data_IF_777096310109
#
_entry.id   IF_777096310109
#
_cell.length_a   1.000
_cell.length_b   1.000
_cell.length_c   1.000
_cell.angle_alpha   90.00
_cell.angle_beta   90.00
_cell.angle_gamma   90.00
#
_symmetry.space_group_name_H-M   'P 1'
#
loop_
_entity.id
_entity.type
_entity.pdbx_description
1 polymer ?
#
# COMPACT_ATOMS: atom_id res chain seq x y z
N UNK A 1 30.17 -31.35 -39.62
CA UNK A 1 28.61 -30.34 -39.64
C UNK A 1 27.66 -30.28 -38.65
N UNK A 2 27.95 -31.14 -37.56
CA UNK A 2 26.74 -31.81 -36.63
C UNK A 2 26.52 -31.03 -35.63
N UNK A 3 27.71 -29.81 -35.18
CA UNK A 3 27.86 -28.53 -33.85
C UNK A 3 27.53 -27.62 -34.54
N UNK A 4 26.77 -27.51 -35.68
CA UNK A 4 25.76 -26.02 -35.95
C UNK A 4 24.84 -25.84 -35.67
N UNK A 5 23.41 -27.27 -36.26
CA UNK A 5 22.57 -27.09 -35.53
C UNK A 5 22.31 -26.84 -33.93
N UNK A 6 23.19 -27.22 -32.73
CA UNK A 6 23.42 -27.13 -31.38
C UNK A 6 23.65 -25.96 -31.05
N UNK A 7 24.23 -24.81 -31.94
CA UNK A 7 24.84 -23.57 -30.60
C UNK A 7 23.42 -22.76 -30.90
N UNK A 8 22.90 -22.71 -32.31
CA UNK A 8 21.66 -21.45 -33.04
C UNK A 8 20.82 -22.33 -31.64
N UNK A 9 20.03 -23.31 -31.67
CA UNK A 9 18.99 -23.78 -30.91
C UNK A 9 19.35 -22.89 -28.95
N UNK A 10 20.78 -23.08 -28.85
CA UNK A 10 21.01 -22.80 -27.46
C UNK A 10 21.48 -21.56 -27.20
N UNK A 11 21.67 -20.81 -28.21
CA UNK A 11 21.58 -18.77 -28.18
C UNK A 11 19.85 -18.78 -28.21
N UNK A 12 18.82 -19.28 -28.56
CA UNK A 12 17.49 -19.15 -28.90
C UNK A 12 17.10 -19.09 -27.50
N UNK A 13 17.37 -20.21 -27.04
CA UNK A 13 17.14 -20.82 -24.92
C UNK A 13 17.58 -19.35 -24.29
N UNK A 14 18.82 -19.26 -24.49
CA UNK A 14 19.48 -18.20 -23.59
C UNK A 14 18.94 -16.39 -23.78
N UNK A 15 18.68 -16.57 -25.22
CA UNK A 15 17.32 -15.04 -25.35
C UNK A 15 16.15 -15.24 -24.87
N UNK A 16 15.65 -16.24 -24.82
CA UNK A 16 13.77 -16.57 -23.91
C UNK A 16 14.20 -16.62 -22.69
N UNK A 17 15.61 -16.93 -21.58
CA UNK A 17 15.90 -17.30 -20.56
C UNK A 17 15.83 -15.30 -20.00
N UNK A 18 16.87 -14.61 -20.77
CA UNK A 18 17.05 -13.70 -20.30
C UNK A 18 15.86 -12.33 -20.45
N UNK A 19 14.92 -12.98 -21.15
CA UNK A 19 13.15 -12.22 -21.65
C UNK A 19 12.50 -12.47 -20.40
N UNK A 20 12.89 -13.46 -19.98
CA UNK A 20 12.12 -14.29 -18.61
C UNK A 20 12.70 -13.75 -17.27
N UNK A 21 14.26 -13.45 -17.06
CA UNK A 21 14.58 -12.88 -16.26
C UNK A 21 14.39 -11.50 -16.20
N UNK A 22 14.26 -10.43 -17.06
CA UNK A 22 13.51 -8.94 -17.04
C UNK A 22 12.14 -8.85 -16.89
N UNK A 23 11.40 -9.63 -17.19
CA UNK A 23 9.43 -9.95 -17.09
C UNK A 23 9.55 -9.67 -15.67
N UNK A 24 10.27 -10.80 -14.86
CA UNK A 24 10.22 -11.45 -13.66
C UNK A 24 10.60 -10.14 -12.80
N UNK A 25 12.04 -9.66 -12.94
CA UNK A 25 12.31 -8.82 -12.40
C UNK A 25 11.50 -7.23 -12.37
N UNK A 26 10.54 -7.32 -13.36
CA UNK A 26 9.52 -5.79 -13.31
C UNK A 26 8.58 -5.99 -12.65
N UNK A 27 8.14 -7.46 -12.95
CA UNK A 27 6.71 -7.88 -12.06
C UNK A 27 7.33 -7.54 -10.54
N UNK A 28 8.65 -8.08 -9.74
CA UNK A 28 8.52 -7.67 -8.46
C UNK A 28 8.73 -6.26 -8.30
N UNK A 29 9.37 -5.74 -9.58
CA UNK A 29 9.41 -4.02 -8.56
C UNK A 29 8.14 -3.45 -8.70
N UNK A 30 7.10 -4.24 -9.54
CA UNK A 30 5.67 -3.49 -9.84
C UNK A 30 4.95 -3.58 -8.17
N UNK A 31 5.11 -5.00 -7.89
CA UNK A 31 4.36 -5.80 -6.71
C UNK A 31 4.74 -4.83 -5.76
N UNK A 32 6.22 -4.87 -5.13
CA UNK A 32 6.73 -3.75 -4.21
C UNK A 32 5.87 -2.69 -4.51
N UNK A 33 5.97 -1.78 -5.53
CA UNK A 33 5.49 -0.35 -5.58
C UNK A 33 3.86 -0.65 -5.43
N UNK A 34 3.36 -1.41 -5.92
CA UNK A 34 1.88 -1.70 -5.55
C UNK A 34 1.38 -1.76 -3.90
N UNK A 35 2.13 -2.47 -3.26
CA UNK A 35 2.21 -2.73 -1.94
C UNK A 35 2.59 -2.03 -1.12
N UNK A 36 3.32 -0.99 -1.61
CA UNK A 36 3.75 0.45 -0.97
C UNK A 36 2.50 1.22 -0.91
N UNK A 37 1.92 1.26 -1.98
CA UNK A 37 0.95 2.69 -2.60
C UNK A 37 -0.80 2.14 -1.80
N UNK A 38 -0.59 0.96 -1.90
CA UNK A 38 -2.03 0.38 -1.18
C UNK A 38 -1.62 0.25 0.10
N UNK A 39 -0.29 -0.26 0.92
CA UNK A 39 -0.54 0.34 2.56
C UNK A 39 -0.25 1.80 2.98
N UNK A 40 0.31 3.11 1.77
CA UNK A 40 -0.37 4.66 2.01
C UNK A 40 -1.72 4.76 1.89
N UNK A 41 -2.59 4.48 0.84
CA UNK A 41 -3.74 4.28 0.88
C UNK A 41 -4.77 4.24 2.14
N UNK A 42 -4.39 2.73 2.35
CA UNK A 42 -5.15 2.02 3.78
C UNK A 42 -4.65 3.00 4.98
N UNK A 43 -3.59 3.60 5.25
CA UNK A 43 -2.92 4.43 6.69
C UNK A 43 -4.37 5.97 6.02
N UNK A 44 -4.13 6.32 4.99
CA UNK A 44 -4.52 7.45 4.59
C UNK A 44 -5.81 7.57 4.88
N UNK A 45 -6.92 6.36 4.21
CA UNK A 45 -7.92 6.08 4.42
C UNK A 45 -8.48 5.76 5.98
N UNK A 46 -7.87 4.84 6.91
CA UNK A 46 -8.00 4.72 8.67
C UNK A 46 -7.21 5.87 9.02
N UNK A 47 -6.96 6.67 8.95
CA UNK A 47 -6.61 8.14 9.62
C UNK A 47 -7.73 9.16 9.46
N UNK A 48 -8.34 9.04 8.05
CA UNK A 48 -9.35 10.26 7.60
C UNK A 48 -10.59 9.28 8.09
N UNK A 49 -10.26 8.38 8.16
CA UNK A 49 -12.30 7.54 8.35
C UNK A 49 -12.01 8.09 9.77
N UNK A 50 -11.00 7.22 11.20
CA UNK A 50 -10.96 7.57 12.57
C UNK A 50 -11.26 9.62 12.75
N UNK A 51 -10.30 9.75 11.80
CA UNK A 51 -10.96 11.59 11.56
C UNK A 51 -12.30 12.53 11.51
N UNK A 52 -12.86 11.30 10.49
CA UNK A 52 -14.23 11.08 10.41
C UNK A 52 -15.44 11.00 10.96
N UNK A 53 -15.04 9.86 12.02
CA UNK A 53 -16.44 9.34 13.15
C UNK A 53 -15.37 9.98 14.43
N UNK A 54 -14.57 10.65 14.26
CA UNK A 54 -14.86 11.70 15.89
C UNK A 54 -14.98 13.21 15.61
N UNK A 55 -15.59 13.81 16.66
CA UNK A 55 -16.53 14.55 17.08
C UNK A 55 -15.15 15.68 17.26
N UNK A 56 -15.17 17.39 16.25
CA UNK A 56 -14.79 18.27 16.09
C UNK A 56 -15.34 18.98 17.39
N UNK A 57 -13.96 20.04 18.07
CA UNK A 57 -14.20 20.62 19.40
C UNK A 57 -15.98 21.48 19.43
N UNK A 58 -16.49 21.15 20.36
CA UNK A 58 -18.29 21.86 20.53
C UNK A 58 -18.85 21.00 20.43
N UNK A 59 -18.51 19.49 19.60
CA UNK A 59 -19.48 18.32 19.70
C UNK A 59 -19.87 17.59 20.42
N UNK A 60 -20.93 16.71 20.68
CA UNK A 60 -20.90 16.05 21.47
C UNK A 60 -20.49 14.85 21.88
N UNK A 61 -20.02 14.60 22.88
CA UNK A 61 -19.35 13.01 23.35
C UNK A 61 -19.86 12.96 24.38
N UNK A 62 -19.33 11.36 24.78
CA UNK A 62 -19.52 10.42 25.90
C UNK A 62 -18.45 10.10 26.56
N UNK A 63 -17.08 10.09 25.39
CA UNK A 63 -15.94 9.54 26.41
C UNK A 63 -14.68 10.24 25.31
N UNK A 64 -13.13 10.38 25.64
CA UNK A 64 -12.22 11.03 24.84
C UNK A 64 -12.27 10.69 23.95
N UNK A 65 -11.99 9.06 23.32
CA UNK A 65 -11.76 8.26 21.95
C UNK A 65 -12.48 9.21 20.97
N UNK A 66 -13.87 9.82 21.38
CA UNK A 66 -14.72 10.38 20.50
C UNK A 66 -14.24 11.75 20.05
N UNK A 67 -13.63 11.84 20.83
CA UNK A 67 -12.77 13.66 20.34
C UNK A 67 -11.77 13.15 19.33
N UNK A 68 -11.74 14.01 18.16
CA UNK A 68 -11.05 14.31 17.18
C UNK A 68 -9.51 15.20 17.62
N UNK A 69 -9.41 15.63 18.45
CA UNK A 69 -8.28 16.53 19.32
C UNK A 69 -8.88 16.90 20.92
N UNK A 70 -8.00 16.16 21.75
CA UNK A 70 -8.33 17.00 23.18
C UNK A 70 -8.89 15.57 24.08
N UNK A 71 -10.30 16.45 24.80
CA UNK A 71 -10.74 15.39 25.66
C UNK A 71 -11.99 15.51 25.95
N UNK A 72 -13.04 14.71 26.27
CA UNK A 72 -14.64 14.81 26.77
C UNK A 72 -14.99 15.41 27.77
N UNK A 73 -15.27 16.68 27.48
CA UNK A 73 -15.82 17.94 28.51
C UNK A 73 -16.96 16.98 29.29
N UNK A 74 -16.87 16.44 30.48
CA UNK A 74 -17.98 15.54 31.25
C UNK A 74 -19.16 16.16 31.73
N UNK A 75 -19.30 17.74 31.92
CA UNK A 75 -19.87 18.27 32.77
C UNK A 75 -21.04 19.11 31.27
N UNK A 76 -20.35 19.43 29.75
CA UNK A 76 -20.94 20.07 28.70
C UNK A 76 -21.40 18.66 27.75
N UNK A 77 -21.05 17.26 28.01
CA UNK A 77 -20.69 16.51 27.00
C UNK A 77 -20.39 16.62 25.81
N UNK A 78 -19.22 17.65 25.52
CA UNK A 78 -18.28 18.27 24.34
C UNK A 78 -16.85 17.77 24.33
N UNK A 79 -16.77 17.68 23.08
CA UNK A 79 -15.12 17.70 22.97
C UNK A 79 -14.63 18.86 22.76
N UNK A 80 -13.57 19.44 23.67
CA UNK A 80 -12.84 20.60 23.86
C UNK A 80 -11.23 20.42 22.95
#
# INVERSE_FOLDING_TARGET
>A
MRAQLSAEMLILIVVILAIVALVASQLTKTTEKTGKSIETQSDIIVNRSEAAVKGKPGEFCNDDIQCLSGYCDKDNFKCQ
#
